data_IF_880572593461
#
_entry.id   IF_880572593461
#
_cell.length_a   1.000
_cell.length_b   1.000
_cell.length_c   1.000
_cell.angle_alpha   90.00
_cell.angle_beta   90.00
_cell.angle_gamma   90.00
#
_symmetry.space_group_name_H-M   'P 1'
#
loop_
_entity.id
_entity.type
_entity.pdbx_description
1 polymer ?
#
# COMPACT_ATOMS: atom_id res chain seq x y z
N UNK A 1 -2.75 -12.10 9.30
CA UNK A 1 -1.83 -12.69 9.68
C UNK A 1 -0.73 -11.41 8.75
N UNK A 2 -1.24 -10.35 8.91
CA UNK A 2 0.10 -9.81 8.17
C UNK A 2 0.98 -9.12 9.13
N UNK A 3 0.78 -9.01 10.87
CA UNK A 3 1.90 -8.05 11.39
C UNK A 3 2.73 -8.49 11.97
N UNK A 4 2.71 -10.15 11.76
CA UNK A 4 3.91 -11.33 12.46
C UNK A 4 5.05 -10.97 11.46
N UNK A 5 5.27 -11.19 10.38
CA UNK A 5 5.77 -11.10 9.24
C UNK A 5 6.84 -10.17 9.43
N UNK A 6 6.21 -8.83 9.57
CA UNK A 6 7.46 -7.36 9.60
C UNK A 6 8.48 -7.68 10.71
N UNK A 7 8.42 -8.53 11.84
CA UNK A 7 8.91 -8.59 12.91
C UNK A 7 9.78 -9.64 12.27
N UNK A 8 9.51 -10.87 11.83
CA UNK A 8 10.34 -11.90 11.41
C UNK A 8 11.69 -11.45 10.33
N UNK A 9 11.15 -10.55 9.27
CA UNK A 9 12.28 -10.11 8.47
C UNK A 9 13.57 -8.98 8.74
N UNK A 10 13.33 -8.69 10.37
CA UNK A 10 14.43 -8.43 11.05
C UNK A 10 15.43 -9.01 11.72
N UNK A 11 15.00 -10.27 11.30
CA UNK A 11 15.94 -11.56 11.98
C UNK A 11 17.37 -12.05 11.36
N UNK A 12 17.33 -12.17 10.17
CA UNK A 12 17.98 -12.51 9.00
C UNK A 12 18.62 -12.08 7.93
N UNK A 13 18.77 -10.44 7.98
CA UNK A 13 19.71 -10.01 6.87
C UNK A 13 20.79 -9.54 7.36
N UNK A 14 22.05 -9.45 7.10
CA UNK A 14 23.05 -9.17 7.63
C UNK A 14 23.16 -7.50 7.38
N UNK A 15 23.02 -6.32 8.08
CA UNK A 15 23.37 -5.23 7.61
C UNK A 15 24.74 -4.68 6.80
N UNK A 16 24.26 -4.59 5.67
CA UNK A 16 25.71 -3.76 4.91
C UNK A 16 25.89 -2.47 5.84
N UNK A 17 26.98 -2.16 5.60
CA UNK A 17 27.91 -1.23 6.13
C UNK A 17 27.96 -0.41 4.94
N UNK A 18 28.10 1.07 4.54
CA UNK A 18 28.15 2.16 3.40
C UNK A 18 29.46 2.91 4.20
N UNK A 19 30.56 3.20 3.16
CA UNK A 19 31.29 3.66 4.11
C UNK A 19 31.56 5.34 3.36
N UNK A 20 30.69 5.21 2.10
CA UNK A 20 30.92 6.46 1.28
C UNK A 20 29.20 7.25 1.50
N UNK A 21 29.43 8.51 1.72
CA UNK A 21 27.95 9.24 1.78
C UNK A 21 27.04 9.29 0.20
N UNK A 22 27.96 9.68 -0.73
CA UNK A 22 27.21 9.33 -2.37
C UNK A 22 26.49 8.35 -2.49
N UNK A 23 27.50 6.92 -1.94
CA UNK A 23 26.30 5.90 -2.04
C UNK A 23 25.39 5.65 -0.97
N UNK A 24 25.49 6.64 0.36
CA UNK A 24 23.80 6.12 0.53
C UNK A 24 23.13 7.32 0.27
N UNK A 25 23.44 8.34 -0.38
CA UNK A 25 22.49 9.26 -1.01
C UNK A 25 21.99 8.45 -1.95
N UNK A 26 22.65 7.98 -2.95
CA UNK A 26 21.90 6.97 -4.28
C UNK A 26 21.37 5.95 -3.58
N UNK A 27 21.56 5.44 -2.78
CA UNK A 27 20.96 4.18 -2.22
C UNK A 27 19.72 4.57 -1.72
N UNK A 28 19.11 6.09 -0.90
CA UNK A 28 18.54 6.45 -0.18
C UNK A 28 16.87 7.00 -1.07
N UNK A 29 17.41 7.28 -2.47
CA UNK A 29 17.04 7.40 -3.57
C UNK A 29 16.42 6.40 -4.44
N UNK A 30 16.71 4.58 -3.96
CA UNK A 30 16.35 3.86 -4.65
C UNK A 30 14.76 3.75 -5.15
N UNK A 31 14.13 3.31 -5.93
CA UNK A 31 12.46 2.69 -5.88
C UNK A 31 12.31 2.05 -4.44
N UNK A 32 13.33 1.17 -4.37
CA UNK A 32 13.10 -0.31 -2.95
C UNK A 32 13.16 0.19 -1.75
N UNK A 33 13.89 1.23 -1.80
CA UNK A 33 13.92 2.33 -0.36
C UNK A 33 12.86 2.26 0.25
N UNK A 34 12.22 2.18 1.50
CA UNK A 34 11.31 2.22 2.50
C UNK A 34 11.30 3.17 3.62
N UNK A 35 12.47 3.23 4.12
CA UNK A 35 12.61 3.97 5.34
C UNK A 35 14.02 4.36 5.34
N UNK A 36 13.84 5.63 5.77
CA UNK A 36 15.57 6.01 6.98
C UNK A 36 14.76 6.62 8.57
N UNK A 37 15.96 5.58 9.05
CA UNK A 37 16.48 5.42 10.48
C UNK A 37 17.54 6.16 11.25
N UNK A 38 17.47 7.76 11.57
CA UNK A 38 18.33 8.53 12.15
C UNK A 38 18.76 7.99 13.61
N UNK A 39 19.50 7.24 14.20
CA UNK A 39 20.11 7.13 15.73
C UNK A 39 20.90 7.60 15.86
N UNK A 40 21.12 9.22 16.81
CA UNK A 40 22.11 9.54 17.39
C UNK A 40 22.53 8.82 18.55
N UNK A 41 23.80 8.48 18.74
CA UNK A 41 24.30 7.92 20.07
C UNK A 41 25.58 9.52 19.96
N UNK A 42 26.43 9.20 21.73
CA UNK A 42 27.15 10.36 21.66
C UNK A 42 27.98 11.46 21.24
N UNK A 43 28.90 9.95 20.44
CA UNK A 43 29.92 10.72 19.36
C UNK A 43 29.65 9.78 17.80
N UNK A 44 28.32 9.45 17.44
CA UNK A 44 28.43 8.70 16.49
C UNK A 44 26.36 8.86 16.22
N UNK A 45 26.17 9.63 14.82
CA UNK A 45 25.23 8.89 14.41
C UNK A 45 25.16 8.18 13.52
N UNK A 46 24.04 7.33 13.26
CA UNK A 46 23.91 5.92 12.77
C UNK A 46 22.61 6.43 11.53
N UNK A 47 22.85 6.38 10.34
CA UNK A 47 21.85 6.69 9.43
C UNK A 47 21.57 5.31 8.89
N UNK A 48 20.50 4.87 9.33
CA UNK A 48 19.77 3.24 9.03
C UNK A 48 18.98 3.11 7.99
N UNK A 49 19.23 2.85 6.47
CA UNK A 49 18.50 2.85 5.80
C UNK A 49 17.64 1.43 4.99
N UNK A 50 16.37 1.27 5.15
CA UNK A 50 15.88 0.22 4.95
C UNK A 50 15.30 0.18 3.30
N UNK A 51 15.94 -1.03 2.81
CA UNK A 51 15.59 -1.71 1.42
C UNK A 51 14.51 -2.93 1.57
N UNK A 52 14.19 -3.50 0.13
CA UNK A 52 13.61 -4.96 0.11
C UNK A 52 14.41 -6.00 0.68
N UNK A 53 15.80 -6.03 0.26
CA UNK A 53 16.63 -7.22 0.69
C UNK A 53 17.26 -6.63 1.43
N UNK A 54 18.39 -5.96 2.05
CA UNK A 54 19.31 -5.27 3.09
C UNK A 54 19.16 -4.13 4.06
N UNK A 55 19.01 -4.09 5.19
CA UNK A 55 19.27 -3.10 6.03
C UNK A 55 20.73 -2.09 5.97
N UNK A 56 20.73 -1.16 5.17
CA UNK A 56 22.03 -0.60 5.17
C UNK A 56 22.45 0.65 5.98
N UNK A 57 23.49 0.53 6.83
CA UNK A 57 23.86 1.43 7.87
C UNK A 57 25.20 2.51 7.65
N UNK A 58 25.22 3.71 7.83
CA UNK A 58 25.70 4.34 7.43
C UNK A 58 26.46 5.06 8.90
N UNK A 59 27.60 4.73 9.18
CA UNK A 59 27.96 6.15 10.47
C UNK A 59 28.71 7.31 10.02
N UNK A 60 28.28 8.32 10.94
CA UNK A 60 28.89 9.81 10.69
C UNK A 60 29.00 10.12 12.02
N UNK A 61 30.76 10.37 12.18
CA UNK A 61 31.11 10.97 14.02
C UNK A 61 30.77 12.27 13.66
N UNK A 62 31.15 12.79 12.17
CA UNK A 62 30.88 14.38 12.47
C UNK A 62 29.38 15.20 12.62
N UNK A 63 29.47 15.67 13.80
CA UNK A 63 27.38 16.39 14.09
C UNK A 63 27.64 17.40 13.01
N UNK A 64 27.83 18.18 12.54
CA UNK A 64 27.62 18.85 11.61
C UNK A 64 27.55 18.10 10.24
N UNK A 65 28.52 17.89 9.76
CA UNK A 65 27.54 16.55 8.32
C UNK A 65 26.80 16.02 8.62
N UNK A 66 26.22 15.43 9.38
CA UNK A 66 25.12 14.61 9.82
C UNK A 66 23.91 15.50 9.93
N UNK A 67 24.17 16.34 10.28
CA UNK A 67 23.24 17.63 10.38
C UNK A 67 22.48 18.11 8.74
N UNK A 68 23.38 18.68 7.60
CA UNK A 68 23.93 18.94 6.72
C UNK A 68 22.81 17.60 5.36
N UNK A 69 23.03 16.65 6.10
CA UNK A 69 23.53 15.14 5.42
C UNK A 69 21.49 15.27 5.61
N UNK A 70 20.71 15.29 6.98
CA UNK A 70 19.35 15.24 7.15
C UNK A 70 18.46 16.05 6.30
N UNK A 71 19.24 17.32 5.81
CA UNK A 71 18.91 18.23 5.18
C UNK A 71 18.76 17.95 3.76
N UNK A 72 19.94 16.99 3.52
CA UNK A 72 19.85 16.68 2.21
C UNK A 72 18.99 15.51 1.43
N UNK A 73 18.81 14.60 2.84
CA UNK A 73 17.60 13.93 2.43
C UNK A 73 16.14 14.67 1.65
N UNK A 74 16.29 13.98 0.95
CA UNK A 74 14.30 14.42 0.02
C UNK A 74 13.05 13.62 0.75
N UNK A 75 12.69 14.48 0.95
CA UNK A 75 11.18 14.56 1.92
C UNK A 75 10.81 13.29 1.25
N UNK A 76 10.68 12.88 -0.28
CA UNK A 76 10.15 11.73 -0.16
C UNK A 76 10.14 10.86 -0.24
N UNK A 77 11.29 10.16 0.83
CA UNK A 77 10.58 9.04 1.61
C UNK A 77 9.98 8.99 2.60
N UNK A 78 8.82 9.98 3.04
CA UNK A 78 7.80 10.58 3.25
C UNK A 78 6.44 10.33 2.39
N UNK A 79 6.52 10.66 1.15
CA UNK A 79 5.86 10.56 0.23
C UNK A 79 5.29 9.81 -0.57
N UNK A 80 5.92 8.91 -0.52
CA UNK A 80 5.97 7.25 -0.99
C UNK A 80 4.95 6.87 0.02
N UNK A 81 5.30 7.08 1.24
CA UNK A 81 4.47 6.68 2.36
C UNK A 81 2.85 7.37 2.37
N UNK A 82 3.07 8.41 2.19
CA UNK A 82 1.45 9.72 2.40
C UNK A 82 0.64 9.22 1.12
N UNK A 83 1.14 8.84 -0.13
CA UNK A 83 0.38 8.35 -1.18
C UNK A 83 -0.18 7.02 -0.62
N UNK A 84 0.62 6.15 0.38
CA UNK A 84 -0.07 4.76 0.60
C UNK A 84 -0.94 4.96 1.67
N UNK A 85 -0.23 6.06 2.18
CA UNK A 85 -1.27 5.89 3.84
C UNK A 85 -2.74 6.91 3.20
N UNK A 86 -2.51 7.81 2.63
CA UNK A 86 -3.44 8.45 1.93
C UNK A 86 -4.65 8.04 1.01
N UNK A 87 -4.35 6.84 0.49
CA UNK A 87 -4.99 6.14 -0.28
C UNK A 87 -6.38 5.26 1.25
N UNK A 88 -5.67 4.53 2.23
CA UNK A 88 -6.01 3.81 3.11
C UNK A 88 -6.49 4.55 4.64
N UNK A 89 -6.30 5.53 4.21
CA UNK A 89 -6.73 6.78 5.29
C UNK A 89 -7.62 7.56 4.93
N UNK A 90 -7.58 7.46 3.58
CA UNK A 90 -8.85 7.74 2.66
C UNK A 90 -10.33 6.91 2.37
N UNK A 91 -9.67 5.45 2.63
CA UNK A 91 -10.67 4.82 2.37
C UNK A 91 -10.80 4.49 3.94
N UNK A 92 -10.12 4.84 5.30
CA UNK A 92 -10.91 4.64 6.75
C UNK A 92 -11.92 6.19 7.22
N UNK A 93 -11.78 7.01 6.41
CA UNK A 93 -12.44 8.38 6.93
C UNK A 93 -13.95 8.52 6.12
N UNK A 94 -14.18 8.02 5.14
CA UNK A 94 -15.07 8.10 4.27
C UNK A 94 -15.98 7.59 4.74
N UNK A 95 -17.31 8.39 5.00
CA UNK A 95 -19.10 7.22 5.21
C UNK A 95 -19.00 6.41 4.14
N UNK A 96 -19.33 5.06 4.22
CA UNK A 96 -19.80 4.67 3.56
C UNK A 96 -21.80 4.85 2.47
N UNK A 97 -21.67 4.83 0.93
CA UNK A 97 -22.91 5.33 1.09
C UNK A 97 -23.40 3.82 0.42
N UNK A 98 -24.30 3.44 0.84
CA UNK A 98 -24.85 2.30 -0.18
C UNK A 98 -26.13 2.40 -1.05
N UNK A 99 -25.81 1.77 -2.02
CA UNK A 99 -26.39 1.59 -3.10
C UNK A 99 -27.83 1.01 -3.40
N UNK A 100 -28.59 0.95 -2.97
CA UNK A 100 -30.13 0.17 -3.58
C UNK A 100 -30.43 -0.84 -4.64
N UNK A 101 -29.83 0.19 -5.79
CA UNK A 101 -30.20 0.05 -6.97
C UNK A 101 -29.48 -0.65 -7.90
N UNK A 102 -29.39 -1.34 -9.03
CA UNK A 102 -28.46 -2.22 -10.18
C UNK A 102 -28.16 -0.51 -10.80
N UNK A 103 -29.20 0.11 -11.33
CA UNK A 103 -29.11 1.10 -12.49
C UNK A 103 -28.27 2.32 -12.04
N UNK A 104 -28.64 2.37 -10.33
CA UNK A 104 -27.19 3.62 -10.11
C UNK A 104 -25.84 3.13 -9.83
N UNK A 105 -26.09 2.07 -9.36
CA UNK A 105 -24.46 1.10 -9.64
C UNK A 105 -23.75 1.17 -10.47
N UNK A 106 -24.50 1.22 -11.71
CA UNK A 106 -23.77 1.35 -13.25
C UNK A 106 -23.50 2.36 -13.63
N UNK A 107 -24.91 3.55 -13.43
CA UNK A 107 -24.60 5.29 -13.38
C UNK A 107 -22.74 5.00 -12.83
N UNK A 108 -22.77 5.05 -11.35
CA UNK A 108 -21.80 5.40 -10.51
C UNK A 108 -20.34 4.47 -10.93
N UNK A 109 -20.40 3.39 -11.63
CA UNK A 109 -19.30 3.08 -12.15
C UNK A 109 -18.77 3.48 -13.28
N UNK A 110 -19.73 3.87 -14.66
CA UNK A 110 -19.13 4.74 -15.52
C UNK A 110 -18.80 6.02 -15.13
N UNK A 111 -19.21 6.61 -13.86
CA UNK A 111 -18.16 8.23 -13.77
C UNK A 111 -17.05 8.53 -13.96
N UNK A 112 -16.49 9.27 -14.56
CA UNK A 112 -15.11 9.64 -14.63
C UNK A 112 -14.36 10.25 -13.19
N UNK A 113 -14.94 10.03 -12.31
CA UNK A 113 -14.43 10.33 -10.90
C UNK A 113 -14.07 8.48 -9.98
N UNK A 114 -14.64 7.39 -10.89
CA UNK A 114 -14.77 6.11 -10.40
C UNK A 114 -13.10 5.68 -10.47
N UNK A 115 -12.40 5.38 -9.86
CA UNK A 115 -11.12 4.96 -9.90
C UNK A 115 -10.90 3.07 -10.05
N UNK A 116 -11.45 3.00 -9.46
CA UNK A 116 -11.43 1.39 -8.71
C UNK A 116 -13.02 0.40 -8.27
N UNK A 117 -13.44 -0.43 -8.37
CA UNK A 117 -13.97 -1.08 -8.42
C UNK A 117 -13.56 -2.61 -7.62
N UNK A 118 -14.14 -2.73 -6.54
CA UNK A 118 -13.38 -3.69 -5.64
C UNK A 118 -14.93 -5.03 -5.24
N UNK A 119 -14.44 -6.13 -5.49
CA UNK A 119 -15.59 -7.22 -5.46
C UNK A 119 -14.90 -7.93 -4.11
N UNK A 120 -15.87 -8.01 -3.29
CA UNK A 120 -15.84 -8.60 -2.08
C UNK A 120 -16.91 -9.82 -1.70
N UNK A 121 -16.43 -10.83 -2.16
CA UNK A 121 -17.59 -12.09 -1.83
C UNK A 121 -17.50 -12.60 -0.62
N UNK A 122 -18.84 -12.57 -0.21
CA UNK A 122 -18.99 -13.23 1.89
C UNK A 122 -19.30 -15.04 1.15
N UNK A 123 -20.18 -15.60 2.35
CA UNK A 123 -20.77 -16.84 2.12
C UNK A 123 -22.44 -16.26 1.30
N UNK A 124 -23.22 -15.58 1.56
CA UNK A 124 -24.17 -15.57 1.20
C UNK A 124 -24.50 -13.91 0.73
N UNK A 125 -23.53 -13.18 0.38
CA UNK A 125 -23.46 -11.90 0.10
C UNK A 125 -22.34 -11.57 -0.71
N UNK A 126 -22.49 -10.92 -1.78
CA UNK A 126 -21.61 -10.47 -3.13
C UNK A 126 -21.77 -8.78 -2.98
N UNK A 127 -20.63 -8.01 -2.33
CA UNK A 127 -20.53 -6.51 -2.16
C UNK A 127 -19.75 -5.61 -3.43
N UNK A 128 -20.19 -4.91 -4.14
CA UNK A 128 -19.06 -4.29 -4.88
C UNK A 128 -19.38 -2.88 -4.43
N UNK A 129 -17.97 -2.57 -4.42
CA UNK A 129 -16.83 -1.54 -3.75
C UNK A 129 -16.83 -0.77 -4.98
N UNK A 130 -17.29 0.99 -5.39
CA UNK A 130 -16.46 1.36 -6.04
C UNK A 130 -16.25 2.48 -5.37
N UNK A 131 -14.70 2.73 -6.08
CA UNK A 131 -14.13 3.75 -5.06
C UNK A 131 -14.24 5.49 -5.99
N UNK A 132 -14.98 6.18 -5.48
CA UNK A 132 -15.02 7.73 -6.33
C UNK A 132 -14.25 8.49 -5.43
N UNK A 133 -13.91 9.90 -5.92
CA UNK A 133 -13.19 11.02 -5.41
C UNK A 133 -13.71 11.20 -3.81
N UNK A 134 -15.03 11.21 -3.66
CA UNK A 134 -14.94 11.69 -2.15
C UNK A 134 -15.92 10.46 -1.52
N UNK A 135 -16.56 9.78 -2.06
CA UNK A 135 -17.12 8.31 -1.13
C UNK A 135 -16.84 6.82 -1.60
N UNK A 136 -16.93 6.00 -0.87
CA UNK A 136 -17.30 4.61 -0.85
C UNK A 136 -18.77 4.31 -1.46
N UNK A 137 -19.02 3.89 -2.70
CA UNK A 137 -20.14 3.46 -2.56
C UNK A 137 -20.22 1.72 -2.21
N UNK A 138 -21.18 1.43 -1.98
CA UNK A 138 -21.52 -0.20 -1.73
C UNK A 138 -22.55 -1.03 -2.31
N UNK A 139 -23.06 -1.55 -3.34
CA UNK A 139 -23.93 -2.76 -3.53
C UNK A 139 -24.21 -3.98 -2.87
N UNK A 140 -24.64 -4.06 -2.19
CA UNK A 140 -24.82 -6.10 -2.33
C UNK A 140 -25.92 -6.35 -2.72
N UNK A 141 -25.42 -7.69 -3.02
CA UNK A 141 -25.86 -8.56 -3.56
C UNK A 141 -25.96 -9.72 -3.52
N UNK A 142 -27.06 -10.27 -3.16
CA UNK A 142 -27.45 -11.62 -2.30
C UNK A 142 -26.96 -12.68 -3.72
N UNK A 143 -27.96 -12.86 -4.86
CA UNK A 143 -27.49 -13.76 -5.35
C UNK A 143 -26.29 -13.76 -6.01
N UNK A 144 -25.46 -14.94 -6.11
CA UNK A 144 -24.23 -15.23 -6.84
C UNK A 144 -24.36 -15.15 -8.37
N UNK A 145 -25.80 -15.69 -9.14
CA UNK A 145 -25.49 -15.57 -10.41
C UNK A 145 -26.01 -14.19 -10.75
N UNK A 146 -26.65 -13.52 -10.47
CA UNK A 146 -26.94 -11.67 -10.64
C UNK A 146 -25.71 -10.97 -10.65
N UNK A 147 -24.77 -11.59 -9.43
CA UNK A 147 -23.19 -10.91 -9.11
C UNK A 147 -22.67 -10.77 -10.37
N UNK A 148 -22.39 -12.62 -10.63
CA UNK A 148 -21.42 -12.78 -11.67
C UNK A 148 -21.96 -12.44 -13.14
N UNK A 149 -23.11 -11.76 -13.62
CA UNK A 149 -23.95 -11.12 -14.70
C UNK A 149 -23.30 -9.49 -14.45
N UNK A 150 -23.25 -9.13 -13.07
CA UNK A 150 -22.98 -7.92 -12.85
C UNK A 150 -21.39 -7.52 -13.44
N UNK A 151 -20.65 -8.72 -12.81
CA UNK A 151 -18.92 -8.14 -13.37
C UNK A 151 -18.64 -8.36 -14.61
N UNK A 152 -19.56 -9.13 -15.52
CA UNK A 152 -19.33 -8.81 -16.72
C UNK A 152 -19.64 -7.97 -17.82
N UNK A 153 -21.18 -6.92 -16.96
CA UNK A 153 -21.70 -5.88 -17.37
C UNK A 153 -20.83 -4.61 -16.93
N UNK A 154 -19.45 -4.66 -16.30
CA UNK A 154 -18.34 -3.55 -16.16
C UNK A 154 -17.81 -3.31 -17.20
N UNK A 155 -17.06 -1.83 -17.26
CA UNK A 155 -16.72 -1.40 -18.66
C UNK A 155 -15.29 -1.87 -17.95
N UNK A 156 -14.15 -2.64 -19.55
CA UNK A 156 -13.06 -2.90 -19.04
C UNK A 156 -11.73 -1.67 -18.95
N UNK A 157 -11.91 -0.81 -18.75
CA UNK A 157 -11.02 0.32 -18.08
C UNK A 157 -11.20 0.53 -16.71
N UNK A 158 -12.22 0.28 -15.74
CA UNK A 158 -12.14 0.47 -14.39
C UNK A 158 -11.00 -0.90 -13.89
N UNK A 159 -9.82 -0.35 -13.24
CA UNK A 159 -9.27 -1.57 -12.02
C UNK A 159 -9.99 -2.41 -11.66
N UNK A 160 -9.81 -3.36 -11.73
CA UNK A 160 -11.09 -5.15 -10.55
C UNK A 160 -9.54 -4.73 -10.10
N UNK A 161 -9.79 -4.84 -8.63
CA UNK A 161 -8.89 -5.20 -7.62
C UNK A 161 -9.59 -6.60 -7.10
N UNK A 162 -9.23 -7.32 -7.65
CA UNK A 162 -10.29 -8.98 -7.02
C UNK A 162 -9.14 -9.22 -5.90
N UNK A 163 -10.23 -9.14 -4.93
CA UNK A 163 -9.47 -9.48 -3.73
C UNK A 163 -10.15 -11.02 -3.07
N UNK A 164 -9.29 -11.64 -4.15
CA UNK A 164 -9.72 -13.44 -4.36
C UNK A 164 -8.42 -13.56 -3.59
N UNK A 165 -8.45 -13.32 -1.68
CA UNK A 165 -7.48 -14.30 -1.09
C UNK A 165 -8.56 -15.30 -0.28
N UNK A 166 -8.16 -16.74 -0.95
CA UNK A 166 -8.49 -17.82 -0.21
C UNK A 166 -9.93 -18.46 -1.00
N UNK A 167 -9.75 -18.81 -2.63
CA UNK A 167 -10.39 -19.94 -3.00
C UNK A 167 -9.29 -20.38 -3.82
N UNK A 168 -8.44 -20.08 -4.44
CA UNK A 168 -7.54 -20.91 -5.56
C UNK A 168 -6.71 -22.39 -5.20
N UNK A 169 -6.81 -22.21 -3.92
CA UNK A 169 -5.69 -23.64 -3.21
C UNK A 169 -6.61 -24.76 -2.86
N UNK A 170 -7.89 -24.37 -3.25
CA UNK A 170 -9.24 -25.97 -2.77
C UNK A 170 -9.64 -26.30 -3.69
N UNK A 171 -8.97 -26.16 -5.06
CA UNK A 171 -9.80 -26.72 -6.36
C UNK A 171 -9.16 -27.86 -6.59
N UNK A 172 -8.12 -28.30 -6.70
CA UNK A 172 -7.01 -29.53 -7.12
C UNK A 172 -6.55 -30.45 -5.90
N UNK A 173 -7.53 -30.42 -5.35
CA UNK A 173 -7.14 -31.77 -4.35
C UNK A 173 -8.97 -32.41 -4.15
N UNK A 174 -9.73 -33.10 -5.11
CA UNK A 174 -9.92 -34.39 -5.63
C UNK A 174 -8.93 -35.12 -6.33
#
# INVERSE_FOLDING_TARGET
MYIILDIFCWFYTQPKQIHEIKDFLLTARRKDARSVKIKRSKDVVKFKVRCSKYLYTLCVFDAEKANKLKQSLPPVCLLSFIYIILDIFCWFYTQPKQIHEIKDFLLTARRKDARSVKIKRSKDVVKFKVRCSKYLYTLCVFDAEKANKLKQSLPPGIFLLFISIICLLNQHLI
#
